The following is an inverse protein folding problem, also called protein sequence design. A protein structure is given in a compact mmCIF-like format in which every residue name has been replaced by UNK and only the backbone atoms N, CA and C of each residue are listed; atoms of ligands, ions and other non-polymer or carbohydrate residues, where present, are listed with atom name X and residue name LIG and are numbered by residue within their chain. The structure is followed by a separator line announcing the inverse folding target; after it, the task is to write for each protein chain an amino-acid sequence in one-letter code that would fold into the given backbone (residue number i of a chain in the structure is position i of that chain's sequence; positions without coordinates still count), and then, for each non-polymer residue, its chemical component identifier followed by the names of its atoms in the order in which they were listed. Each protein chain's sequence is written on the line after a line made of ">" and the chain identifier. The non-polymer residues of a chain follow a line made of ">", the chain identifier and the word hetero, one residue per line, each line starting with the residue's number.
data_IF_326864725289
#
_entry.id   IF_326864725289
#
_cell.length_a   1.000
_cell.length_b   1.000
_cell.length_c   1.000
_cell.angle_alpha   90.00
_cell.angle_beta   90.00
_cell.angle_gamma   90.00
#
_symmetry.space_group_name_H-M   'P 1'
#
loop_
_entity.id
_entity.type
_entity.pdbx_description
1 polymer ?
#
# COMPACT_ATOMS: atom_id res chain seq x y z
N UNK A 1 1.09 -17.52 -34.14
CA UNK A 1 1.75 -18.06 -33.08
C UNK A 1 1.46 -16.99 -31.80
N UNK A 2 0.75 -17.42 -30.27
CA UNK A 2 0.02 -15.65 -29.94
C UNK A 2 1.54 -15.07 -29.42
N UNK A 3 1.64 -13.98 -29.59
CA UNK A 3 2.40 -13.13 -28.89
C UNK A 3 2.52 -13.13 -27.47
N UNK A 4 3.88 -13.35 -26.38
CA UNK A 4 4.22 -13.60 -25.50
C UNK A 4 3.75 -11.73 -24.39
N UNK A 5 3.48 -12.43 -23.39
CA UNK A 5 2.64 -11.50 -22.10
C UNK A 5 3.86 -12.11 -21.10
N UNK A 6 4.98 -11.33 -20.21
CA UNK A 6 5.55 -11.82 -19.31
C UNK A 6 5.31 -10.82 -18.49
N UNK A 7 5.13 -11.59 -17.73
CA UNK A 7 4.73 -10.44 -15.33
C UNK A 7 5.58 -11.17 -14.50
N UNK A 8 6.53 -10.11 -14.28
CA UNK A 8 7.59 -10.28 -13.32
C UNK A 8 7.18 -10.00 -12.28
N UNK A 9 7.50 -10.83 -11.06
CA UNK A 9 7.48 -10.56 -9.79
C UNK A 9 8.08 -11.56 -8.61
N UNK A 10 9.37 -11.50 -9.15
CA UNK A 10 10.03 -13.07 -8.62
C UNK A 10 10.38 -12.87 -7.09
N UNK A 11 9.84 -11.54 -6.44
CA UNK A 11 10.78 -11.00 -5.00
C UNK A 11 9.05 -11.19 -3.83
N UNK A 12 7.20 -11.45 -4.44
CA UNK A 12 6.68 -11.15 -4.23
C UNK A 12 6.15 -12.54 -3.66
N UNK A 13 6.14 -12.40 -2.20
CA UNK A 13 5.61 -13.73 -1.34
C UNK A 13 4.18 -13.39 -0.19
N UNK A 14 4.58 -12.27 -0.12
CA UNK A 14 2.95 -11.89 0.87
C UNK A 14 2.50 -10.08 0.90
N UNK A 15 1.19 -10.25 1.50
CA UNK A 15 0.94 -8.14 1.20
C UNK A 15 0.48 -7.99 0.47
N UNK A 16 0.03 -7.10 0.87
CA UNK A 16 -0.49 -6.13 -0.78
C UNK A 16 -0.33 -6.12 -2.04
N UNK A 17 1.22 -6.38 -2.01
CA UNK A 17 1.96 -6.58 -3.58
C UNK A 17 1.54 -7.98 -4.18
N UNK A 18 1.30 -8.83 -3.42
CA UNK A 18 0.94 -9.93 -3.75
C UNK A 18 0.05 -10.44 -4.54
N UNK A 19 -1.04 -9.71 -3.86
CA UNK A 19 -2.32 -9.36 -4.11
C UNK A 19 -2.63 -8.74 -5.29
N UNK A 20 -2.43 -7.63 -5.88
CA UNK A 20 -1.93 -7.15 -7.16
C UNK A 20 -1.54 -8.03 -8.17
N UNK A 21 -0.50 -8.89 -7.87
CA UNK A 21 0.49 -9.60 -8.71
C UNK A 21 -1.36 -10.84 -9.04
N UNK A 22 -1.70 -11.20 -8.41
CA UNK A 22 -2.84 -12.53 -8.25
C UNK A 22 -4.05 -11.67 -9.05
N UNK A 23 -4.55 -10.50 -8.60
CA UNK A 23 -5.64 -9.43 -9.66
C UNK A 23 -5.18 -9.71 -10.76
N UNK A 24 -3.71 -9.06 -11.05
CA UNK A 24 -3.35 -8.93 -12.71
C UNK A 24 -3.25 -10.22 -13.30
N UNK A 25 -3.14 -11.28 -12.78
CA UNK A 25 -2.77 -12.95 -13.32
C UNK A 25 -4.61 -13.36 -13.48
N UNK A 26 -5.23 -12.84 -12.75
CA UNK A 26 -6.43 -12.89 -12.30
C UNK A 26 -7.05 -12.79 -14.13
N UNK A 27 -7.17 -11.57 -13.89
CA UNK A 27 -7.82 -10.40 -15.08
C UNK A 27 -7.00 -10.95 -16.39
N UNK A 28 -5.76 -11.42 -16.68
CA UNK A 28 -4.77 -11.78 -17.90
C UNK A 28 -5.89 -12.67 -18.23
N UNK A 29 -5.64 -13.96 -17.09
CA UNK A 29 -6.33 -15.73 -17.56
C UNK A 29 -7.58 -15.69 -17.96
N UNK A 30 -8.75 -14.71 -17.60
CA UNK A 30 -9.48 -14.36 -18.12
C UNK A 30 -10.34 -13.57 -19.38
N UNK A 31 -9.28 -12.52 -19.57
CA UNK A 31 -9.07 -11.73 -20.66
C UNK A 31 -8.37 -11.61 -22.12
N UNK A 32 -7.31 -12.79 -21.60
CA UNK A 32 -6.29 -12.42 -22.92
C UNK A 32 -5.53 -13.92 -23.01
N UNK A 33 -6.14 -14.81 -22.71
CA UNK A 33 -5.35 -16.37 -23.10
C UNK A 33 -5.86 -16.61 -24.63
N UNK A 34 -6.67 -16.19 -25.40
CA UNK A 34 -6.82 -16.36 -26.33
C UNK A 34 -5.55 -15.83 -27.50
N UNK A 35 -5.50 -14.46 -27.30
CA UNK A 35 -4.29 -14.27 -27.67
C UNK A 35 -3.34 -13.53 -27.63
N UNK A 36 -2.58 -13.95 -26.53
CA UNK A 36 -1.32 -14.32 -26.05
C UNK A 36 -1.18 -15.34 -25.23
N UNK A 37 0.06 -15.68 -25.04
CA UNK A 37 0.65 -16.41 -24.17
C UNK A 37 1.06 -15.95 -22.76
N UNK A 38 0.72 -16.11 -21.70
CA UNK A 38 1.23 -15.36 -20.55
C UNK A 38 2.19 -16.33 -19.73
N UNK A 39 3.40 -15.68 -19.31
CA UNK A 39 4.15 -16.40 -18.71
C UNK A 39 4.51 -15.29 -17.18
N UNK A 40 4.21 -16.11 -16.16
CA UNK A 40 4.57 -15.48 -15.07
C UNK A 40 5.52 -16.02 -14.31
N UNK A 41 7.03 -15.12 -13.98
CA UNK A 41 7.94 -15.19 -13.25
C UNK A 41 7.29 -14.65 -11.98
N UNK A 42 7.93 -15.94 -11.04
CA UNK A 42 6.99 -15.96 -9.54
C UNK A 42 8.62 -16.40 -8.67
N UNK A 43 8.28 -16.27 -7.28
CA UNK A 43 9.37 -16.62 -6.34
C UNK A 43 9.10 -18.37 -6.05
N UNK A 44 7.74 -18.13 -6.02
CA UNK A 44 7.27 -19.54 -5.49
C UNK A 44 5.80 -20.03 -5.95
N UNK A 45 5.64 -20.59 -7.14
CA UNK A 45 4.53 -21.10 -7.94
C UNK A 45 3.32 -21.59 -7.26
N UNK A 46 4.10 -22.42 -5.67
CA UNK A 46 2.79 -23.02 -5.12
C UNK A 46 1.85 -21.88 -4.26
N UNK A 47 2.24 -20.62 -4.77
CA UNK A 47 1.27 -19.48 -4.22
C UNK A 47 0.36 -19.38 -5.19
N UNK A 48 0.57 -20.06 -6.43
CA UNK A 48 -0.68 -19.46 -7.45
C UNK A 48 -1.04 -20.87 -8.36
N UNK A 49 -1.46 -21.69 -7.70
CA UNK A 49 -2.01 -22.95 -8.22
C UNK A 49 -3.31 -22.95 -8.54
N UNK A 50 -4.09 -21.93 -8.70
CA UNK A 50 -5.28 -21.32 -8.46
C UNK A 50 -4.98 -21.25 -10.42
N UNK A 51 -4.39 -20.73 -11.35
CA UNK A 51 -3.58 -20.19 -12.08
C UNK A 51 -2.98 -21.35 -13.28
N UNK A 52 -2.93 -22.37 -12.58
CA UNK A 52 -1.14 -23.40 -12.75
C UNK A 52 -1.73 -23.89 -14.55
N UNK A 53 -2.70 -23.73 -14.64
CA UNK A 53 -3.89 -24.47 -16.13
C UNK A 53 -3.84 -23.72 -16.85
N UNK A 54 -3.76 -22.56 -17.13
CA UNK A 54 -3.64 -21.71 -17.89
C UNK A 54 -2.84 -20.55 -18.36
N UNK A 55 -1.86 -20.49 -17.15
CA UNK A 55 -0.47 -19.34 -17.15
C UNK A 55 0.67 -20.76 -17.14
N UNK A 56 1.89 -20.23 -17.54
CA UNK A 56 2.85 -20.74 -17.54
C UNK A 56 3.41 -19.93 -16.67
N UNK A 57 4.26 -20.70 -15.63
CA UNK A 57 5.20 -20.62 -14.56
C UNK A 57 6.34 -20.89 -14.88
N UNK A 58 7.36 -19.91 -14.64
CA UNK A 58 8.91 -19.75 -14.25
C UNK A 58 9.10 -19.59 -12.54
N UNK A 59 9.95 -20.29 -12.04
CA UNK A 59 10.03 -20.55 -10.88
C UNK A 59 11.83 -19.75 -10.45
N UNK A 60 11.75 -18.67 -9.67
CA UNK A 60 13.02 -18.37 -9.05
C UNK A 60 13.23 -18.37 -7.46
N UNK A 61 13.52 -19.84 -6.42
CA UNK A 61 13.29 -20.00 -5.32
C UNK A 61 13.93 -19.20 -4.87
N UNK A 62 15.55 -19.33 -5.27
CA UNK A 62 16.65 -18.51 -4.68
C UNK A 62 16.71 -16.65 -4.73
N UNK A 63 15.65 -15.58 -5.78
CA UNK A 63 15.33 -14.81 -6.03
C UNK A 63 15.82 -13.73 -5.04
N UNK A 64 14.99 -14.63 -3.68
CA UNK A 64 15.16 -13.91 -2.44
C UNK A 64 16.12 -13.72 -0.95
N UNK A 65 16.85 -14.94 -1.71
CA UNK A 65 18.07 -15.59 -0.80
C UNK A 65 19.33 -14.22 -0.29
N UNK A 66 19.29 -13.28 -1.45
CA UNK A 66 20.43 -12.26 -1.63
C UNK A 66 20.25 -11.20 -2.43
N UNK A 67 19.89 -9.91 -2.13
CA UNK A 67 20.09 -8.99 -3.19
C UNK A 67 21.01 -8.82 -4.72
N UNK A 68 22.14 -9.46 -4.45
CA UNK A 68 23.07 -10.14 -5.43
C UNK A 68 22.15 -11.44 -6.08
N UNK A 69 21.66 -11.64 -6.31
CA UNK A 69 21.24 -13.00 -6.75
C UNK A 69 19.65 -12.15 -7.11
N UNK A 70 18.49 -11.56 -7.05
CA UNK A 70 18.13 -10.55 -7.15
C UNK A 70 18.21 -9.64 -8.91
N UNK A 71 19.31 -9.15 -8.63
CA UNK A 71 20.17 -8.20 -8.86
C UNK A 71 20.71 -9.01 -10.54
N UNK A 72 21.16 -10.43 -10.42
CA UNK A 72 21.54 -10.90 -11.36
C UNK A 72 20.53 -11.71 -12.72
N UNK A 73 19.08 -12.17 -11.64
CA UNK A 73 18.16 -12.16 -12.58
C UNK A 73 17.73 -10.86 -12.87
N UNK A 74 17.56 -9.65 -12.56
CA UNK A 74 16.78 -8.50 -13.39
C UNK A 74 17.61 -8.32 -14.19
N UNK A 75 19.25 -8.30 -14.24
CA UNK A 75 19.83 -7.62 -15.06
C UNK A 75 21.02 -8.47 -16.11
N UNK A 76 20.87 -9.76 -15.89
CA UNK A 76 21.95 -10.75 -16.59
C UNK A 76 21.03 -11.58 -17.26
N UNK A 77 20.26 -12.74 -16.75
CA UNK A 77 19.33 -13.61 -16.96
C UNK A 77 18.31 -13.42 -17.27
N UNK A 78 17.34 -12.45 -17.28
CA UNK A 78 16.45 -12.06 -17.58
C UNK A 78 16.66 -11.31 -19.10
N UNK A 79 17.73 -10.60 -19.08
CA UNK A 79 18.28 -10.34 -20.88
C UNK A 79 18.43 -11.43 -21.75
N UNK A 80 18.61 -13.05 -21.07
CA UNK A 80 18.88 -13.88 -21.88
C UNK A 80 17.55 -14.13 -22.15
N UNK A 81 16.85 -14.45 -21.14
CA UNK A 81 15.43 -14.84 -21.40
C UNK A 81 14.66 -14.26 -22.42
N UNK A 82 14.96 -12.93 -22.25
CA UNK A 82 14.04 -11.96 -23.04
C UNK A 82 14.20 -12.47 -24.27
N UNK A 83 15.63 -12.17 -24.95
CA UNK A 83 16.05 -12.55 -26.46
C UNK A 83 15.58 -13.60 -27.14
N UNK A 84 15.40 -15.04 -25.87
CA UNK A 84 14.56 -16.02 -26.10
C UNK A 84 13.44 -16.50 -26.35
N UNK A 85 12.61 -15.55 -25.70
CA UNK A 85 11.35 -15.94 -25.91
C UNK A 85 10.76 -14.47 -26.42
N UNK A 86 11.30 -13.71 -26.90
CA UNK A 86 10.79 -12.34 -27.45
C UNK A 86 9.29 -11.74 -27.30
N UNK A 87 9.49 -11.41 -26.08
CA UNK A 87 7.91 -11.23 -25.73
C UNK A 87 7.49 -9.65 -26.11
N UNK A 88 6.44 -9.64 -26.61
CA UNK A 88 5.45 -8.36 -26.86
C UNK A 88 5.70 -7.40 -25.75
N UNK A 89 5.45 -7.83 -24.41
CA UNK A 89 4.85 -7.22 -23.48
C UNK A 89 6.21 -7.23 -22.74
N UNK A 90 6.84 -6.90 -21.64
CA UNK A 90 7.27 -7.43 -20.36
C UNK A 90 7.04 -6.45 -19.24
N UNK A 91 6.00 -6.99 -18.44
CA UNK A 91 5.64 -6.06 -17.16
C UNK A 91 6.17 -6.64 -16.01
N UNK A 92 7.07 -5.02 -15.27
CA UNK A 92 7.95 -5.85 -13.91
C UNK A 92 6.96 -5.50 -13.04
N UNK A 93 6.70 -6.08 -12.13
CA UNK A 93 5.51 -5.33 -11.34
C UNK A 93 5.94 -5.49 -9.34
N UNK A 94 7.82 -4.87 -9.49
CA UNK A 94 8.15 -4.94 -7.85
C UNK A 94 9.16 -4.08 -8.52
N UNK A 95 8.76 -2.49 -9.10
CA UNK A 95 9.73 -1.96 -8.70
C UNK A 95 10.93 -1.57 -9.66
N UNK A 96 11.37 -2.75 -9.70
CA UNK A 96 12.74 -2.56 -10.64
C UNK A 96 12.14 -2.49 -12.36
N UNK A 97 12.94 -2.16 -13.09
CA UNK A 97 13.14 -1.93 -14.53
C UNK A 97 14.58 -3.11 -14.79
N UNK A 98 13.95 -3.92 -15.40
CA UNK A 98 15.20 -5.35 -15.37
C UNK A 98 15.61 -4.90 -17.08
N UNK A 99 16.72 -5.20 -17.21
CA UNK A 99 17.30 -5.46 -18.65
C UNK A 99 16.38 -6.42 -19.20
N UNK A 100 15.75 -5.89 -20.33
CA UNK A 100 14.95 -6.91 -21.32
C UNK A 100 15.11 -6.65 -22.34
N UNK A 101 14.50 -7.65 -23.45
CA UNK A 101 14.55 -7.11 -24.65
C UNK A 101 12.90 -7.64 -24.98
N UNK A 102 12.16 -6.41 -25.22
CA UNK A 102 10.54 -6.93 -25.38
C UNK A 102 10.05 -6.00 -26.60
N UNK A 103 9.09 -6.06 -26.91
CA UNK A 103 8.17 -4.68 -28.14
C UNK A 103 7.93 -3.47 -26.79
N UNK A 104 7.19 -4.23 -25.80
CA UNK A 104 6.94 -2.83 -24.78
C UNK A 104 7.17 -3.45 -23.59
N UNK A 105 8.02 -2.49 -22.52
CA UNK A 105 8.31 -2.45 -21.34
C UNK A 105 7.30 -1.64 -20.23
N UNK A 106 7.34 -2.63 -19.10
CA UNK A 106 6.33 -1.98 -18.42
C UNK A 106 6.52 -2.20 -17.00
N UNK A 107 6.93 -0.74 -16.19
CA UNK A 107 7.40 -1.36 -14.49
C UNK A 107 6.25 -0.88 -13.46
N UNK A 108 5.71 -1.30 -13.03
CA UNK A 108 4.91 -0.89 -11.32
C UNK A 108 5.54 -0.56 -10.46
N UNK A 109 5.47 0.55 -9.84
CA UNK A 109 6.49 1.07 -8.90
C UNK A 109 5.15 1.23 -7.25
N UNK A 110 5.57 0.06 -6.77
CA UNK A 110 5.37 0.15 -4.98
C UNK A 110 5.20 1.24 -4.10
N UNK A 111 6.79 1.13 -4.15
CA UNK A 111 7.53 1.46 -2.54
C UNK A 111 7.85 2.94 -2.53
N UNK A 112 6.95 3.71 -2.24
CA UNK A 112 7.08 5.14 -2.10
C UNK A 112 8.18 5.62 -0.81
N UNK A 113 9.08 4.80 -0.49
CA UNK A 113 10.00 5.06 0.78
C UNK A 113 11.30 6.24 0.23
N UNK A 114 11.49 6.28 -1.17
CA UNK A 114 12.63 7.22 -1.44
C UNK A 114 12.03 8.94 -1.39
N UNK A 115 10.82 8.61 -1.17
CA UNK A 115 10.29 10.04 -0.81
C UNK A 115 9.92 10.78 0.72
N UNK A 116 10.75 9.65 1.81
CA UNK A 116 10.17 9.69 3.07
C UNK A 116 11.46 10.28 3.36
N UNK A 117 11.00 11.54 4.38
CA UNK A 117 12.44 12.03 4.80
C UNK A 117 12.10 12.13 6.41
N UNK A 118 12.77 11.02 6.85
CA UNK A 118 12.85 10.55 8.31
C UNK A 118 13.52 11.65 8.99
N UNK A 119 12.84 11.87 10.13
CA UNK A 119 13.34 12.77 11.21
C UNK A 119 15.02 11.83 11.88
N UNK A 120 15.28 12.72 12.91
CA UNK A 120 16.49 12.36 13.61
C UNK A 120 16.55 10.65 14.59
N UNK A 121 14.93 10.98 14.95
CA UNK A 121 14.74 10.27 16.16
C UNK A 121 14.25 8.41 14.89
N UNK A 122 13.53 8.88 14.01
CA UNK A 122 12.96 7.46 13.21
C UNK A 122 14.38 7.06 12.55
N UNK A 123 16.03 7.74 12.38
CA UNK A 123 16.84 6.83 11.84
C UNK A 123 17.59 5.75 12.78
N UNK A 124 17.40 6.73 14.16
CA UNK A 124 17.76 5.92 15.64
C UNK A 124 17.46 4.77 15.44
N UNK A 125 15.50 4.65 15.70
CA UNK A 125 14.91 3.52 15.85
C UNK A 125 14.80 2.44 14.35
N UNK A 126 15.09 3.02 13.23
CA UNK A 126 15.40 2.31 12.16
C UNK A 126 16.27 2.82 11.00
N UNK A 127 18.01 2.39 11.40
CA UNK A 127 18.76 3.01 10.55
C UNK A 127 18.69 2.28 9.31
N UNK A 128 18.54 1.01 9.12
CA UNK A 128 18.01 0.14 7.79
C UNK A 128 17.23 0.85 6.90
N UNK A 129 16.12 1.28 7.36
CA UNK A 129 14.89 1.87 6.59
C UNK A 129 15.57 2.97 6.25
N UNK A 130 16.47 4.12 7.16
CA UNK A 130 16.77 5.22 6.39
C UNK A 130 17.73 5.06 5.49
N UNK A 131 18.94 3.78 5.34
CA UNK A 131 19.15 3.77 4.40
C UNK A 131 18.66 3.27 3.21
N UNK A 132 17.69 2.19 3.48
CA UNK A 132 16.80 2.11 2.06
C UNK A 132 16.12 3.52 1.62
N UNK A 133 15.76 4.41 2.68
CA UNK A 133 15.39 5.47 2.18
C UNK A 133 15.91 6.23 1.01
N UNK A 134 16.92 6.31 1.09
CA UNK A 134 18.60 7.23 0.70
C UNK A 134 18.65 6.19 -0.46
N UNK A 135 18.71 5.04 -0.98
CA UNK A 135 19.80 4.50 -1.62
C UNK A 135 18.48 3.40 -2.64
N UNK A 136 17.35 4.01 -2.16
CA UNK A 136 16.54 2.90 -3.41
C UNK A 136 16.35 4.18 -4.42
N UNK A 137 16.32 5.24 -4.61
CA UNK A 137 16.14 6.28 -5.42
C UNK A 137 16.95 5.54 -7.15
N UNK A 138 18.38 5.21 -6.50
CA UNK A 138 19.27 4.61 -7.64
C UNK A 138 18.92 3.10 -8.13
N UNK A 139 17.99 2.32 -7.65
CA UNK A 139 17.54 1.38 -7.86
C UNK A 139 16.48 1.44 -9.03
N UNK A 140 15.66 2.61 -8.62
CA UNK A 140 14.76 3.26 -9.43
C UNK A 140 15.37 3.51 -10.98
N UNK A 141 16.43 4.17 -10.71
CA UNK A 141 17.09 5.15 -11.65
C UNK A 141 17.74 4.15 -12.87
N UNK A 142 17.50 2.87 -12.82
CA UNK A 142 18.40 2.20 -13.70
C UNK A 142 16.92 1.16 -14.61
N UNK A 143 17.35 2.09 -15.77
CA UNK A 143 16.62 1.28 -17.00
C UNK A 143 15.08 2.05 -16.96
N UNK A 144 14.83 2.72 -15.66
CA UNK A 144 13.89 3.57 -15.63
C UNK A 144 12.88 4.20 -17.26
N UNK A 145 14.05 4.90 -17.90
CA UNK A 145 13.81 6.01 -18.94
C UNK A 145 13.34 4.91 -20.00
N UNK A 146 14.06 3.48 -20.07
CA UNK A 146 13.85 2.67 -21.04
C UNK A 146 12.41 2.01 -21.01
N UNK A 147 11.31 2.26 -20.48
CA UNK A 147 10.20 1.60 -20.49
C UNK A 147 9.11 2.37 -21.08
N UNK A 148 8.61 2.15 -21.38
CA UNK A 148 7.29 2.54 -22.56
C UNK A 148 5.90 3.06 -21.55
N UNK A 149 6.34 2.69 -20.37
CA UNK A 149 4.81 3.33 -19.41
C UNK A 149 6.02 2.78 -17.94
N UNK A 150 5.95 3.81 -17.07
CA UNK A 150 5.51 3.53 -15.93
C UNK A 150 4.43 3.66 -15.12
N UNK A 151 4.00 3.09 -13.92
CA UNK A 151 2.61 2.78 -13.37
C UNK A 151 3.14 3.05 -12.39
N UNK A 152 2.51 4.18 -11.07
CA UNK A 152 2.07 3.92 -10.12
C UNK A 152 0.75 4.45 -9.30
N UNK A 153 0.54 4.33 -8.13
CA UNK A 153 -0.73 3.91 -7.30
C UNK A 153 -1.23 5.38 -7.44
N UNK A 154 -0.71 6.60 -7.53
CA UNK A 154 -1.19 7.89 -6.68
C UNK A 154 -0.54 9.18 -7.37
N UNK A 155 -1.14 10.23 -8.06
CA UNK A 155 -0.90 11.18 -8.56
C UNK A 155 0.28 12.04 -7.78
N UNK A 156 0.33 11.66 -6.70
CA UNK A 156 1.66 12.45 -5.97
C UNK A 156 2.64 11.80 -5.94
N UNK A 157 2.74 10.63 -6.05
CA UNK A 157 4.28 10.33 -6.51
C UNK A 157 4.03 9.85 -8.48
N UNK A 158 3.38 10.43 -9.08
CA UNK A 158 3.84 10.54 -10.24
C UNK A 158 4.01 11.83 -10.29
N UNK A 159 4.01 12.68 -9.65
CA UNK A 159 4.74 13.82 -9.43
C UNK A 159 6.26 14.02 -9.32
N UNK A 160 5.87 13.41 -8.38
CA UNK A 160 7.26 13.50 -7.62
C UNK A 160 8.69 12.26 -8.25
N UNK A 161 8.07 11.14 -8.76
CA UNK A 161 8.63 10.07 -10.12
C UNK A 161 9.01 11.31 -11.79
N UNK A 162 8.09 12.40 -11.69
CA UNK A 162 8.60 13.09 -12.86
C UNK A 162 9.90 14.42 -12.44
N UNK A 163 9.59 14.83 -11.41
CA UNK A 163 11.05 15.46 -10.88
C UNK A 163 12.15 14.78 -10.53
N UNK A 164 12.29 13.12 -10.02
CA UNK A 164 13.11 12.50 -9.58
C UNK A 164 13.88 12.11 -10.77
N UNK A 165 13.18 11.76 -11.67
CA UNK A 165 13.59 10.73 -13.14
C UNK A 165 13.68 11.66 -14.43
N UNK A 166 12.89 12.62 -14.48
CA UNK A 166 12.88 13.38 -16.00
C UNK A 166 12.17 12.40 -16.70
N UNK A 167 10.69 12.16 -16.31
CA UNK A 167 10.04 10.85 -17.29
C UNK A 167 8.77 11.40 -17.47
N UNK A 168 8.05 11.08 -18.67
CA UNK A 168 6.40 11.91 -18.54
C UNK A 168 5.86 10.81 -19.01
N UNK A 169 6.07 9.61 -19.34
CA UNK A 169 5.49 8.13 -19.23
C UNK A 169 5.03 7.39 -18.30
N UNK A 170 4.35 8.60 -17.19
CA UNK A 170 3.56 7.36 -16.32
C UNK A 170 2.09 7.73 -15.86
N UNK A 171 1.82 6.86 -15.88
CA UNK A 171 0.38 6.19 -15.88
C UNK A 171 0.17 6.09 -14.13
N UNK A 172 -1.32 6.52 -13.83
CA UNK A 172 -1.93 6.60 -12.50
C UNK A 172 -2.49 5.62 -12.70
N UNK A 173 -2.70 4.49 -11.53
CA UNK A 173 -3.54 3.44 -11.88
C UNK A 173 -3.84 2.68 -10.18
N UNK A 174 -5.35 2.99 -9.82
CA UNK A 174 -5.25 3.14 -9.02
C UNK A 174 -5.53 1.17 -8.47
N UNK A 175 -5.14 0.94 -7.63
CA UNK A 175 -5.67 -0.50 -6.93
C UNK A 175 -6.89 -0.69 -6.83
N UNK A 176 -7.96 -1.82 -7.40
CA UNK A 176 -8.73 -2.43 -7.83
C UNK A 176 -8.63 -3.04 -6.23
N UNK A 177 -10.13 -2.59 -5.36
CA UNK A 177 -10.37 -3.07 -4.02
C UNK A 177 -11.82 -4.05 -4.27
N UNK A 178 -11.52 -5.58 -3.74
CA UNK A 178 -12.60 -5.80 -4.15
C UNK A 178 -13.58 -5.83 -2.80
N UNK A 179 -14.35 -4.83 -2.88
CA UNK A 179 -15.12 -4.58 -1.48
C UNK A 179 -16.46 -5.47 -1.18
N UNK A 180 -16.85 -6.22 -2.11
CA UNK A 180 -17.83 -7.27 -1.86
C UNK A 180 -17.17 -8.85 -1.27
N UNK A 181 -15.51 -8.63 -0.78
CA UNK A 181 -15.14 -9.45 -0.10
C UNK A 181 -15.04 -8.77 1.36
N UNK A 182 -15.47 -7.75 1.59
CA UNK A 182 -15.37 -7.45 2.93
C UNK A 182 -16.91 -7.56 3.66
N UNK A 183 -17.02 -8.37 4.95
CA UNK A 183 -18.19 -8.40 5.55
C UNK A 183 -18.84 -7.51 6.56
N UNK A 184 -19.47 -6.82 5.62
CA UNK A 184 -20.27 -5.89 6.44
C UNK A 184 -21.54 -6.74 7.15
N UNK A 185 -21.24 -6.00 8.71
CA UNK A 185 -22.69 -6.88 9.41
C UNK A 185 -23.46 -5.57 9.85
N UNK A 186 -24.51 -5.45 9.35
CA UNK A 186 -24.86 -4.29 9.90
C UNK A 186 -26.20 -4.52 11.47
N UNK A 187 -25.88 -5.89 11.65
CA UNK A 187 -26.21 -6.31 13.22
C UNK A 187 -25.47 -6.42 14.28
N UNK A 188 -24.11 -6.13 14.28
CA UNK A 188 -22.98 -5.33 15.20
C UNK A 188 -23.54 -3.97 15.77
N UNK A 189 -23.43 -4.34 17.44
CA UNK A 189 -24.04 -2.97 17.90
C UNK A 189 -22.66 -2.10 17.58
N UNK A 190 -22.09 -0.94 17.30
CA UNK A 190 -21.25 0.24 17.27
C UNK A 190 -20.69 0.36 18.47
N UNK A 191 -19.61 0.14 19.29
CA UNK A 191 -18.98 0.74 20.22
C UNK A 191 -18.64 2.39 20.04
N UNK A 192 -19.68 2.68 20.70
CA UNK A 192 -19.34 4.12 20.88
C UNK A 192 -17.93 4.66 21.76
N UNK A 193 -17.32 5.81 20.89
CA UNK A 193 -16.08 6.29 21.22
C UNK A 193 -15.07 5.48 21.17
N UNK A 194 -15.10 4.57 20.00
CA UNK A 194 -14.41 3.72 19.62
C UNK A 194 -13.10 3.82 18.56
N UNK A 195 -12.18 3.85 18.19
CA UNK A 195 -11.10 3.90 17.48
C UNK A 195 -10.04 2.58 17.17
N UNK A 196 -10.02 2.64 15.93
CA UNK A 196 -8.90 1.41 15.53
C UNK A 196 -7.80 2.44 14.92
N UNK A 197 -6.51 1.47 14.51
CA UNK A 197 -5.73 1.81 13.79
C UNK A 197 -5.37 0.35 13.09
N UNK A 198 -5.69 -0.08 12.14
CA UNK A 198 -5.35 -1.24 11.95
C UNK A 198 -3.93 -1.02 10.39
N UNK A 199 -2.60 -1.54 10.94
CA UNK A 199 -1.60 -1.44 10.46
C UNK A 199 -0.31 -2.49 11.18
N UNK A 200 0.97 -2.52 10.00
CA UNK A 200 1.93 -3.30 10.73
C UNK A 200 2.52 -2.75 11.07
N UNK A 201 2.94 -2.85 12.25
CA UNK A 201 4.39 -1.86 13.01
C UNK A 201 5.48 -1.34 12.36
N UNK A 202 5.25 -0.01 11.53
CA UNK A 202 6.83 0.49 10.96
C UNK A 202 7.29 2.30 11.33
N UNK A 203 8.25 2.42 11.52
CA UNK A 203 8.49 3.97 11.79
C UNK A 203 7.71 4.89 11.59
N UNK A 204 7.56 4.64 9.87
CA UNK A 204 6.48 6.03 9.25
C UNK A 204 4.68 5.54 10.08
N UNK A 205 4.69 4.82 10.35
CA UNK A 205 3.10 4.24 10.47
C UNK A 205 2.21 4.91 11.75
N UNK A 206 3.44 5.74 12.52
CA UNK A 206 3.41 6.85 13.26
C UNK A 206 2.57 6.68 14.36
N UNK A 207 2.41 5.19 15.36
CA UNK A 207 1.53 4.98 16.45
C UNK A 207 1.61 5.54 17.62
N UNK A 208 2.94 6.28 17.89
CA UNK A 208 3.18 7.49 19.20
C UNK A 208 2.61 8.29 19.00
N UNK A 209 1.89 8.81 17.73
CA UNK A 209 1.16 10.12 17.55
C UNK A 209 0.00 9.98 18.37
N UNK A 210 -0.49 8.41 18.24
CA UNK A 210 -1.92 8.18 18.83
C UNK A 210 -2.40 7.80 19.96
N UNK A 211 -0.93 7.46 20.75
CA UNK A 211 -0.54 7.24 22.08
C UNK A 211 -0.45 8.26 22.96
N UNK A 212 0.09 9.55 21.96
CA UNK A 212 0.03 10.84 22.86
C UNK A 212 -1.62 11.61 23.00
N UNK A 213 -2.04 11.12 21.35
CA UNK A 213 -3.17 12.21 21.60
C UNK A 213 -4.08 11.42 22.77
N UNK A 214 -3.91 10.14 22.65
CA UNK A 214 -5.02 9.08 23.84
C UNK A 214 -4.49 9.93 25.42
N UNK A 215 -3.07 10.02 25.54
CA UNK A 215 -2.91 10.30 27.05
C UNK A 215 -3.08 11.68 27.06
N UNK A 216 -2.86 12.85 26.04
CA UNK A 216 -3.70 14.27 26.23
C UNK A 216 -4.87 14.00 26.69
N UNK A 217 -5.59 13.28 26.49
CA UNK A 217 -7.28 12.66 26.58
C UNK A 217 -7.24 12.72 28.20
N UNK A 218 -6.79 11.21 28.28
CA UNK A 218 -6.62 10.90 29.48
C UNK A 218 -5.69 11.80 30.76
N UNK A 219 -5.06 12.94 30.42
CA UNK A 219 -4.61 13.62 31.40
C UNK A 219 -5.94 14.91 31.15
N UNK A 220 -6.72 15.14 30.34
CA UNK A 220 -7.76 15.90 30.57
C UNK A 220 -9.31 15.70 31.55
N UNK A 221 -8.85 13.67 31.68
CA UNK A 221 -10.16 13.41 32.32
C UNK A 221 -11.28 12.56 31.26
N UNK A 222 -11.10 12.91 30.22
CA UNK A 222 -11.87 12.33 28.95
C UNK A 222 -10.91 10.55 29.11
N UNK A 223 -11.96 9.71 29.65
CA UNK A 223 -11.77 8.38 29.78
C UNK A 223 -12.81 7.63 29.18
N UNK A 224 -13.51 8.08 28.56
CA UNK A 224 -14.56 6.90 27.64
C UNK A 224 -14.86 6.98 26.94
N UNK A 225 -13.61 6.49 26.11
CA UNK A 225 -12.97 5.90 24.75
C UNK A 225 -12.35 4.54 24.92
N UNK A 226 -12.39 4.10 23.69
CA UNK A 226 -10.88 3.03 23.47
C UNK A 226 -10.51 3.05 21.63
N UNK A 227 -9.66 2.64 22.32
CA UNK A 227 -8.62 2.77 20.92
C UNK A 227 -7.62 1.21 20.75
N UNK A 228 -8.24 0.90 19.60
CA UNK A 228 -7.34 -0.41 19.27
C UNK A 228 -6.58 -0.45 18.37
N UNK A 229 -5.20 -0.81 18.60
CA UNK A 229 -4.22 -0.54 18.08
C UNK A 229 -3.66 -2.31 17.75
N UNK A 230 -3.17 -2.20 16.40
CA UNK A 230 -3.33 -3.65 15.92
C UNK A 230 -1.69 -4.14 16.22
N UNK A 231 -1.32 -3.69 17.11
CA UNK A 231 0.53 -4.31 17.62
C UNK A 231 -0.06 -4.90 19.04
N UNK A 232 0.91 -5.87 19.41
CA UNK A 232 1.49 -5.81 20.88
C UNK A 232 2.39 -6.30 21.62
N UNK A 233 3.77 -5.76 20.59
CA UNK A 233 5.18 -6.07 20.87
C UNK A 233 5.77 -6.92 20.29
N UNK A 234 5.35 -8.14 19.83
CA UNK A 234 5.47 -9.44 19.16
C UNK A 234 6.27 -9.11 17.79
N UNK A 235 5.83 -7.95 16.90
CA UNK A 235 6.05 -8.02 15.67
C UNK A 235 7.37 -7.76 15.55
N UNK A 236 7.93 -6.39 16.33
CA UNK A 236 9.68 -5.96 16.06
C UNK A 236 10.00 -5.13 17.33
N UNK A 237 11.03 -4.72 17.16
CA UNK A 237 11.36 -3.64 18.45
C UNK A 237 10.77 -2.52 18.09
N UNK A 238 10.64 -1.70 17.01
CA UNK A 238 9.55 -0.78 17.30
C UNK A 238 8.38 -0.70 17.75
N UNK A 239 7.52 -1.81 17.72
CA UNK A 239 6.33 -2.26 18.34
C UNK A 239 6.42 -2.82 19.89
N UNK A 240 7.48 -3.51 19.94
CA UNK A 240 7.62 -3.77 21.50
C UNK A 240 7.89 -2.19 22.39
N UNK A 241 9.16 -1.07 21.90
CA UNK A 241 9.09 0.33 22.45
C UNK A 241 7.99 0.99 22.59
N UNK A 242 7.08 0.63 21.81
CA UNK A 242 5.55 1.35 21.72
C UNK A 242 5.28 0.92 23.00
N UNK A 243 5.16 -0.04 23.49
CA UNK A 243 3.65 -0.98 23.53
C UNK A 243 4.72 -0.64 25.44
N UNK A 244 5.68 -1.22 25.50
CA UNK A 244 6.07 -0.95 26.68
C UNK A 244 6.41 0.58 27.13
N UNK A 245 6.44 1.54 26.66
CA UNK A 245 6.12 3.12 26.82
C UNK A 245 4.69 3.38 27.34
N UNK A 246 3.79 2.76 26.30
CA UNK A 246 1.99 3.32 26.63
C UNK A 246 1.57 2.11 27.11
N UNK A 247 1.99 0.92 27.62
CA UNK A 247 1.10 -0.27 28.16
C UNK A 247 -0.29 0.32 29.32
N UNK A 248 0.58 1.38 30.00
CA UNK A 248 -0.31 2.26 31.43
C UNK A 248 -1.42 2.81 31.05
N UNK A 249 -1.61 3.20 29.49
CA UNK A 249 -2.90 3.88 29.36
C UNK A 249 -3.90 3.10 29.56
N UNK A 250 -4.99 3.41 30.06
CA UNK A 250 -6.20 2.94 30.54
C UNK A 250 -7.07 2.76 29.40
N UNK A 251 -7.31 4.00 28.19
CA UNK A 251 -7.56 3.93 27.26
C UNK A 251 -7.97 3.18 25.75
N UNK A 252 -6.02 2.68 25.84
CA UNK A 252 -5.36 2.09 24.67
C UNK A 252 -5.31 1.09 24.70
N UNK A 253 -5.65 -0.02 23.64
CA UNK A 253 -5.75 -1.47 23.81
C UNK A 253 -5.00 -2.28 22.66
N UNK A 254 -3.76 -2.52 22.87
CA UNK A 254 -2.77 -3.25 22.05
C UNK A 254 -3.71 -4.61 21.99
N UNK A 255 -4.04 -5.17 20.87
CA UNK A 255 -4.76 -6.19 20.47
C UNK A 255 -3.73 -7.23 19.52
N UNK A 256 -2.80 -6.77 19.02
CA UNK A 256 -1.82 -7.34 18.11
C UNK A 256 -2.24 -7.58 16.65
N UNK A 257 -1.36 -8.41 15.62
CA UNK A 257 -1.56 -8.19 14.20
C UNK A 257 -3.03 -9.24 14.41
N UNK A 258 -3.74 -8.76 13.49
CA UNK A 258 -5.34 -9.39 13.51
C UNK A 258 -5.33 -10.43 12.12
N UNK A 259 -6.00 -11.84 12.32
CA UNK A 259 -6.15 -12.48 10.75
C UNK A 259 -7.41 -10.98 10.00
N UNK A 260 -7.64 -11.65 9.09
CA UNK A 260 -8.52 -10.85 7.73
C UNK A 260 -9.86 -10.54 8.59
N UNK A 261 -10.33 -12.09 9.27
CA UNK A 261 -11.50 -12.05 9.27
C UNK A 261 -11.83 -11.23 10.58
N UNK A 262 -10.77 -11.29 11.49
CA UNK A 262 -10.78 -10.57 13.20
C UNK A 262 -11.42 -8.79 12.59
N UNK A 263 -9.80 -8.64 11.74
CA UNK A 263 -9.82 -7.34 11.18
C UNK A 263 -11.34 -6.76 10.55
N UNK A 264 -11.97 -7.57 9.66
CA UNK A 264 -13.35 -7.29 9.88
C UNK A 264 -14.41 -7.17 10.74
N UNK A 265 -14.23 -7.62 11.72
CA UNK A 265 -14.80 -7.75 12.87
C UNK A 265 -14.75 -6.43 13.75
N UNK A 266 -13.73 -6.16 14.03
CA UNK A 266 -13.43 -5.14 14.44
C UNK A 266 -13.86 -3.54 13.78
N UNK A 267 -13.80 -3.42 11.97
CA UNK A 267 -14.32 -2.53 11.61
C UNK A 267 -15.67 -2.92 11.50
N UNK A 268 -16.70 -3.65 11.83
CA UNK A 268 -17.86 -3.38 12.32
C UNK A 268 -18.41 -2.97 13.39
N UNK A 269 -17.55 -3.05 14.52
CA UNK A 269 -18.25 -2.92 16.22
C UNK A 269 -17.61 -1.48 16.05
N UNK A 270 -16.33 -0.84 15.57
CA UNK A 270 -15.13 0.03 15.83
C UNK A 270 -16.39 1.56 15.03
N UNK A 271 -16.24 2.71 15.51
CA UNK A 271 -16.98 3.82 15.19
C UNK A 271 -15.99 4.40 14.21
N UNK A 272 -14.92 4.74 14.92
CA UNK A 272 -14.04 5.54 13.68
C UNK A 272 -12.83 4.89 13.63
N UNK A 273 -12.15 4.85 12.20
CA UNK A 273 -11.04 4.80 11.97
C UNK A 273 -9.58 6.05 11.98
N UNK A 274 -8.81 5.40 12.92
CA UNK A 274 -7.43 6.58 12.75
C UNK A 274 -6.57 6.13 11.57
N UNK A 275 -6.11 7.66 10.77
CA UNK A 275 -5.02 6.64 9.59
C UNK A 275 -4.13 7.42 10.00
N UNK A 276 -2.46 7.29 10.97
CA UNK A 276 -1.45 8.31 11.05
C UNK A 276 -0.30 8.25 10.37
N UNK A 277 -0.66 6.89 9.44
CA UNK A 277 0.81 7.05 8.72
C UNK A 277 1.06 8.39 7.71
N UNK A 278 2.48 8.47 7.62
CA UNK A 278 3.41 9.63 7.44
C UNK A 278 3.59 8.68 5.85
N UNK A 279 3.79 8.21 5.31
CA UNK A 279 3.58 7.90 3.66
C UNK A 279 3.08 6.64 3.36
N UNK A 280 2.60 6.49 2.40
CA UNK A 280 1.84 5.15 1.42
C UNK A 280 1.83 5.74 0.16
N UNK A 281 1.73 4.54 -0.34
CA UNK A 281 1.18 4.49 -1.57
C UNK A 281 -0.48 4.16 -2.07
N UNK A 282 -0.90 3.39 -1.03
CA UNK A 282 -2.34 3.98 -1.09
C UNK A 282 -2.75 3.87 0.12
N UNK A 283 -2.66 3.01 0.52
CA UNK A 283 -3.65 3.32 2.49
C UNK A 283 -5.34 2.52 2.44
N UNK A 284 -4.58 0.83 1.31
CA UNK A 284 -5.77 -0.18 1.85
C UNK A 284 -6.85 0.12 3.07
N UNK A 285 -6.49 0.22 4.62
CA UNK A 285 -7.30 0.39 5.54
C UNK A 285 -8.41 1.75 5.18
N UNK A 286 -7.74 2.94 4.18
CA UNK A 286 -8.99 4.08 4.37
C UNK A 286 -9.80 3.64 3.42
N UNK A 287 -9.53 2.91 2.22
CA UNK A 287 -10.56 2.08 1.74
C UNK A 287 -11.64 1.23 1.70
N UNK A 288 -11.23 0.51 2.59
CA UNK A 288 -11.87 -0.78 3.60
C UNK A 288 -12.73 -0.14 4.65
N UNK A 289 -12.18 1.38 6.00
CA UNK A 289 -13.01 1.72 6.16
C UNK A 289 -14.04 2.63 5.61
N UNK A 290 -13.96 3.12 4.60
CA UNK A 290 -14.71 3.82 3.58
C UNK A 290 -15.69 2.63 3.18
N UNK A 291 -15.77 2.42 3.16
CA UNK A 291 -16.55 0.81 2.51
C UNK A 291 -17.56 0.34 3.61
N UNK A 292 -17.16 0.52 4.88
CA UNK A 292 -17.66 0.52 6.03
C UNK A 292 -18.14 1.35 6.58
N UNK A 293 -18.19 2.32 6.10
CA UNK A 293 -19.23 4.07 6.31
C UNK A 293 -18.44 4.40 7.42
N UNK A 294 -17.09 3.95 8.10
CA UNK A 294 -17.04 4.55 9.15
C UNK A 294 -16.36 5.84 9.48
N UNK A 295 -16.73 6.95 10.59
CA UNK A 295 -16.18 8.17 10.22
C UNK A 295 -14.10 8.27 10.23
N UNK A 296 -13.45 9.24 9.81
CA UNK A 296 -12.00 8.77 9.80
C UNK A 296 -11.63 9.74 10.00
N UNK A 297 -10.27 9.28 10.90
CA UNK A 297 -9.37 10.67 11.33
C UNK A 297 -7.96 10.42 10.56
N UNK A 298 -7.32 11.18 9.53
CA UNK A 298 -6.51 10.62 8.51
C UNK A 298 -5.11 11.76 8.77
N UNK A 299 -3.90 11.39 8.83
CA UNK A 299 -3.03 12.46 8.25
C UNK A 299 -3.05 13.15 6.67
N UNK A 300 -3.08 14.41 7.30
CA UNK A 300 -3.23 15.09 6.17
C UNK A 300 -2.06 15.49 5.06
N UNK A 301 -2.02 14.35 4.65
CA UNK A 301 -1.06 13.81 3.70
C UNK A 301 -1.91 13.51 1.78
N UNK A 302 -0.98 13.98 1.30
CA UNK A 302 -1.50 13.38 -0.15
C UNK A 302 -1.97 12.63 -0.55
N UNK A 303 -1.71 11.60 -0.31
CA UNK A 303 -2.44 10.19 -0.47
C UNK A 303 -3.67 9.66 0.47
N UNK A 304 -3.42 10.50 1.39
CA UNK A 304 -4.58 10.12 2.04
C UNK A 304 -6.65 10.54 1.40
N UNK A 305 -5.66 12.30 0.56
CA UNK A 305 -7.12 12.71 -0.25
C UNK A 305 -7.23 11.59 -1.52
N UNK A 306 -6.44 11.38 -1.83
CA UNK A 306 -6.49 10.42 -3.24
C UNK A 306 -7.13 9.44 -2.66
N UNK A 307 -6.38 8.74 -1.84
CA UNK A 307 -7.06 7.16 -1.48
C UNK A 307 -8.83 8.00 -0.90
N UNK A 308 -9.37 8.75 -0.43
CA UNK A 308 -10.44 8.89 0.47
C UNK A 308 -11.33 9.32 -0.61
N UNK A 309 -11.13 9.78 -1.85
CA UNK A 309 -11.65 10.06 -2.78
C UNK A 309 -13.12 11.17 -1.88
N UNK A 310 -14.14 11.17 -2.86
CA UNK A 310 -15.05 11.83 -1.91
C UNK A 310 -15.47 11.12 -0.67
N UNK A 311 -16.02 12.16 0.68
CA UNK A 311 -16.07 11.72 1.84
C UNK A 311 -16.68 12.90 2.70
N UNK A 312 -17.41 12.59 3.56
CA UNK A 312 -18.13 13.63 4.21
C UNK A 312 -17.45 13.74 5.74
N UNK A 313 -17.25 11.97 6.38
CA UNK A 313 -17.25 12.03 7.58
C UNK A 313 -15.70 12.26 7.80
N UNK A 314 -15.19 12.86 7.57
CA UNK A 314 -13.26 12.94 8.10
C UNK A 314 -13.32 14.13 8.30
N UNK A 315 -12.19 13.84 9.17
CA UNK A 315 -10.94 14.97 9.79
C UNK A 315 -9.45 14.76 9.12
N UNK A 316 -8.79 16.05 9.24
CA UNK A 316 -7.44 16.02 8.96
C UNK A 316 -6.71 16.21 9.90
N UNK A 317 -5.33 15.63 9.90
CA UNK A 317 -4.52 16.31 10.71
C UNK A 317 -3.19 16.24 10.82
N UNK A 318 -2.17 17.20 11.45
CA UNK A 318 -0.85 17.11 10.85
C UNK A 318 -0.43 15.97 11.64
N UNK A 319 0.69 14.96 10.99
CA UNK A 319 0.97 13.69 11.61
C UNK A 319 1.83 14.06 12.50
N UNK A 320 2.37 14.91 12.74
CA UNK A 320 3.57 15.50 13.33
C UNK A 320 2.82 16.05 14.76
N UNK A 321 1.58 16.33 14.81
CA UNK A 321 1.03 16.88 16.10
C UNK A 321 -0.11 15.76 16.52
N UNK A 322 0.06 15.35 17.98
CA UNK A 322 -0.51 14.87 18.70
C UNK A 322 -1.99 15.55 19.39
N UNK A 323 -1.57 16.83 19.84
CA UNK A 323 -2.50 17.51 20.12
C UNK A 323 -3.93 17.96 19.13
N UNK A 324 -3.61 18.31 17.88
CA UNK A 324 -4.36 18.25 16.74
C UNK A 324 -5.28 16.85 16.58
N UNK A 325 -4.61 15.91 17.08
CA UNK A 325 -5.60 14.18 16.64
C UNK A 325 -6.11 14.49 17.71
N UNK A 326 -5.63 14.81 19.04
CA UNK A 326 -6.75 14.85 20.63
C UNK A 326 -7.81 15.25 19.90
N UNK A 327 -7.24 17.04 19.53
CA UNK A 327 -8.54 17.35 19.56
C UNK A 327 -9.57 16.97 18.38
N UNK A 328 -9.25 16.56 17.72
CA UNK A 328 -10.30 15.78 16.27
C UNK A 328 -10.96 14.21 17.12
N UNK A 329 -10.22 13.85 17.87
CA UNK A 329 -10.90 12.58 18.56
C UNK A 329 -11.49 13.16 20.03
N UNK A 330 -11.59 14.23 20.87
CA UNK A 330 -12.57 14.82 21.29
C UNK A 330 -13.53 15.00 21.10
N UNK A 331 -13.71 15.93 19.91
CA UNK A 331 -14.56 16.35 18.66
C UNK A 331 -15.41 15.16 18.20
N UNK A 332 -15.00 13.71 18.03
CA UNK A 332 -15.70 12.37 17.73
C UNK A 332 -16.65 11.81 19.53
N UNK A 333 -15.82 12.26 20.16
CA UNK A 333 -16.18 11.46 21.55
C UNK A 333 -17.41 12.64 22.54
N UNK A 334 -17.24 13.84 21.91
CA UNK A 334 -17.88 15.01 22.30
C UNK A 334 -19.56 14.78 21.74
N UNK A 335 -19.64 14.83 20.71
CA UNK A 335 -20.68 14.20 19.65
C UNK A 335 -21.44 16.24 19.55
N UNK A 336 -20.59 17.39 20.11
CA UNK A 336 -21.21 18.81 20.10
C UNK A 336 -20.51 19.11 19.09
N UNK A 337 -21.56 19.28 18.08
CA UNK A 337 -21.36 20.37 16.89
C UNK A 337 -20.09 19.88 15.97
N UNK A 338 -20.05 18.38 15.44
CA UNK A 338 -19.31 18.16 14.96
C UNK A 338 -18.72 18.59 13.34
N UNK A 339 -18.06 19.41 13.05
CA UNK A 339 -17.74 20.21 11.47
C UNK A 339 -16.79 19.21 11.19
N UNK A 340 -17.13 17.96 10.50
CA UNK A 340 -15.99 17.73 9.37
C UNK A 340 -15.57 18.07 8.68
N UNK A 341 -14.13 17.75 8.15
CA UNK A 341 -13.49 18.72 7.04
C UNK A 341 -14.05 18.42 5.75
N UNK A 342 -14.62 16.96 5.57
CA UNK A 342 -15.20 16.46 4.40
C UNK A 342 -13.72 16.56 3.38
N UNK A 343 -13.64 16.08 2.32
CA UNK A 343 -12.88 15.73 1.36
C UNK A 343 -13.03 15.50 -0.56
N UNK A 344 -13.11 16.43 -1.47
CA UNK A 344 -13.71 16.22 -2.73
C UNK A 344 -12.74 15.73 -3.38
N UNK A 345 -12.73 14.74 -4.33
CA UNK A 345 -11.44 14.11 -5.03
C UNK A 345 -11.29 15.13 -6.10
N UNK A 346 -9.88 15.15 -6.48
CA UNK A 346 -9.35 16.15 -7.24
C UNK A 346 -9.38 15.11 -8.57
N UNK A 347 -9.69 15.75 -9.82
CA UNK A 347 -9.53 15.07 -11.07
C UNK A 347 -8.30 14.51 -11.66
N UNK A 348 -7.87 13.12 -11.93
CA UNK A 348 -6.76 13.34 -12.06
C UNK A 348 -6.45 12.97 -13.57
N UNK A 349 -5.50 13.66 -14.24
CA UNK A 349 -4.87 13.66 -15.44
C UNK A 349 -4.47 12.50 -15.73
N UNK A 350 -4.60 11.94 -17.33
CA UNK A 350 -4.71 11.26 -18.32
C UNK A 350 -2.95 10.83 -18.53
N UNK A 351 -2.14 9.79 -18.64
CA UNK A 351 -2.99 8.64 -18.63
C UNK A 351 -3.38 8.38 -17.15
N UNK A 352 -4.65 7.77 -16.71
CA UNK A 352 -5.37 7.71 -15.66
C UNK A 352 -6.03 5.87 -15.68
N UNK A 353 -5.40 4.84 -15.08
CA UNK A 353 -6.86 3.42 -14.81
C UNK A 353 -7.30 3.60 -13.36
N UNK A 354 -8.59 3.25 -13.21
CA UNK A 354 -9.03 2.81 -11.96
C UNK A 354 -9.53 1.22 -11.82
N UNK A 355 -8.96 0.09 -12.77
CA UNK A 355 -9.09 -1.21 -13.27
C UNK A 355 -8.03 -1.66 -14.09
N UNK A 356 -7.60 -3.09 -13.85
CA UNK A 356 -6.52 -3.79 -14.95
C UNK A 356 -7.48 -3.82 -16.21
N UNK A 357 -8.58 -3.31 -16.74
CA UNK A 357 -9.21 -3.34 -18.34
C UNK A 357 -8.60 -2.15 -18.67
N UNK A 358 -8.66 -0.93 -18.11
CA UNK A 358 -8.12 0.34 -18.11
C UNK A 358 -6.96 0.39 -18.46
N UNK A 359 -6.02 -0.17 -17.34
CA UNK A 359 -4.48 -0.08 -17.58
C UNK A 359 -4.21 -1.09 -18.74
N UNK A 360 -4.61 -2.39 -19.02
CA UNK A 360 -4.19 -2.97 -20.14
C UNK A 360 -4.65 -2.42 -21.70
N UNK A 361 -6.13 -1.71 -21.39
CA UNK A 361 -6.13 -0.82 -22.94
C UNK A 361 -4.93 0.42 -23.13
N UNK A 362 -4.72 0.67 -22.28
CA UNK A 362 -3.61 2.11 -22.14
C UNK A 362 -1.88 1.34 -22.40
N UNK A 363 -1.78 0.37 -21.86
CA UNK A 363 -0.53 -0.38 -22.01
C UNK A 363 -0.27 -1.16 -23.55
N UNK A 364 -1.33 -1.81 -24.07
CA UNK A 364 -1.62 -2.36 -25.10
C UNK A 364 -1.75 -1.33 -26.79
N UNK A 365 -2.23 -0.31 -26.05
CA UNK A 365 -2.68 0.21 -27.08
C UNK A 365 -1.63 0.71 -28.30
N UNK A 366 -1.78 0.31 -29.42
CA UNK A 366 -0.76 0.30 -30.98
C UNK A 366 -0.14 1.67 -30.71
#
# INVERSE_FOLDING_TARGET
>A
MKKIIIISAINFSEGGPLTIYKECLKYLQENFLEEYRIIALVHDKSLFLEYKEKIEFIEFNDSKKSYLKRLYYEYIFFKKLSKKLKPYLWLSLHDMTPNVVADKRVVYCHNPMMFYKMTKEERKKSFKLFLFSKFYKYIYKINIKKNNYVIVQQNWIRKEFKKAFGIENIIVAHPEVNLEALKIDKNIEVEKNSFIYPSFPRVFKNFEVICKASEILENKNIKNFKVYLTIDGSENIYSKEIVEKYKKQECVKFIGLQSRKNLMNYYNKTETVIFSSKIETWGLPVTEAKAFKKKLILADLPYAHETLGNYEDVFFFNPDSAEELALKMESVINKKNISFDGNICKKIEQPYSNSWKELFEIILKK
#
